data_IF_464824044353
#
_entry.id   IF_464824044353
#
_cell.length_a   1.000
_cell.length_b   1.000
_cell.length_c   1.000
_cell.angle_alpha   90.00
_cell.angle_beta   90.00
_cell.angle_gamma   90.00
#
_symmetry.space_group_name_H-M   'P 1'
#
loop_
_entity.id
_entity.type
_entity.pdbx_description
1 polymer ?
#
# COMPACT_ATOMS: atom_id res chain seq x y z
N UNK A 1 -0.86 11.41 -24.59
CA UNK A 1 -1.76 12.56 -25.02
C UNK A 1 -1.86 13.63 -24.14
N UNK A 2 -2.06 14.94 -24.72
CA UNK A 2 -1.68 15.99 -24.07
C UNK A 2 -3.53 16.25 -23.66
N UNK A 3 -3.09 17.04 -21.97
CA UNK A 3 -4.26 17.66 -21.43
C UNK A 3 -4.08 18.78 -20.49
N UNK A 4 -5.00 19.47 -20.12
CA UNK A 4 -4.63 20.70 -19.84
C UNK A 4 -5.71 20.70 -18.57
N UNK A 5 -5.40 20.99 -17.12
CA UNK A 5 -5.23 21.17 -15.86
C UNK A 5 -5.99 22.46 -15.98
N UNK A 6 -7.32 22.39 -15.38
CA UNK A 6 -8.63 23.29 -15.31
C UNK A 6 -8.57 24.14 -14.49
N UNK A 7 -7.52 23.50 -13.49
CA UNK A 7 -7.49 24.65 -12.05
C UNK A 7 -6.00 25.24 -11.92
N UNK A 8 -5.10 24.51 -12.64
CA UNK A 8 -3.92 25.26 -12.89
C UNK A 8 -3.24 25.55 -14.15
N UNK A 9 -4.30 25.78 -15.10
CA UNK A 9 -3.69 25.62 -16.40
C UNK A 9 -2.56 24.98 -17.15
N UNK A 10 -1.75 24.41 -16.40
CA UNK A 10 -0.42 23.57 -16.86
C UNK A 10 -0.71 22.56 -17.84
N UNK A 11 -0.50 22.48 -18.81
CA UNK A 11 -0.21 21.05 -20.13
C UNK A 11 0.57 20.31 -19.39
N UNK A 12 -0.26 18.97 -19.42
CA UNK A 12 0.46 17.80 -18.92
C UNK A 12 0.36 16.49 -19.95
N UNK A 13 1.08 16.16 -19.59
CA UNK A 13 0.87 14.95 -20.65
C UNK A 13 0.71 13.54 -19.74
N UNK A 14 -0.75 13.31 -20.60
CA UNK A 14 -1.14 11.38 -19.82
C UNK A 14 -0.14 10.46 -20.46
N UNK A 15 0.72 9.64 -19.15
CA UNK A 15 1.70 8.88 -19.47
C UNK A 15 0.55 7.50 -18.70
N UNK A 16 0.94 6.60 -19.52
CA UNK A 16 0.27 5.11 -18.91
C UNK A 16 1.36 4.34 -18.26
N UNK A 17 0.91 4.57 -16.89
CA UNK A 17 2.04 3.70 -16.03
C UNK A 17 1.98 2.36 -15.54
N UNK A 18 3.10 1.99 -16.18
CA UNK A 18 3.18 0.07 -15.80
C UNK A 18 2.55 -0.71 -14.36
N UNK A 19 2.21 -1.32 -13.89
CA UNK A 19 2.08 -1.82 -11.94
C UNK A 19 3.47 -1.62 -11.74
N UNK A 20 4.63 -2.00 -12.39
CA UNK A 20 5.88 -1.82 -11.58
C UNK A 20 6.17 -0.05 -11.85
N UNK A 21 5.80 0.63 -12.16
CA UNK A 21 6.28 2.46 -12.12
C UNK A 21 5.07 2.70 -10.98
N UNK A 22 4.03 2.20 -11.24
CA UNK A 22 2.70 2.49 -10.21
C UNK A 22 3.48 2.28 -8.85
N UNK A 23 4.00 1.02 -8.93
CA UNK A 23 4.73 0.26 -7.22
C UNK A 23 5.86 1.57 -6.85
N UNK A 24 6.86 1.40 -8.01
CA UNK A 24 7.91 2.38 -7.55
C UNK A 24 7.56 4.28 -7.34
N UNK A 25 5.95 4.49 -7.95
CA UNK A 25 6.15 6.18 -7.46
C UNK A 25 5.20 5.98 -6.21
N UNK A 26 4.59 4.74 -5.72
CA UNK A 26 3.90 4.47 -4.54
C UNK A 26 5.25 4.58 -3.19
N UNK A 27 6.01 3.85 -4.07
CA UNK A 27 7.47 3.90 -2.96
C UNK A 27 8.05 5.27 -2.35
N UNK A 28 8.29 6.14 -3.70
CA UNK A 28 9.28 7.01 -3.33
C UNK A 28 8.06 8.34 -2.99
N UNK A 29 6.89 8.43 -3.17
CA UNK A 29 5.59 9.16 -2.54
C UNK A 29 5.34 8.87 -1.04
N UNK A 30 6.00 7.59 -0.93
CA UNK A 30 5.63 7.40 1.04
C UNK A 30 7.29 7.84 1.47
N UNK A 31 8.19 8.13 0.94
CA UNK A 31 9.35 8.07 1.29
C UNK A 31 9.58 9.54 1.01
N UNK A 32 8.70 10.72 0.73
CA UNK A 32 9.09 12.17 0.45
C UNK A 32 10.15 12.09 -0.64
N UNK A 33 10.40 11.00 -1.50
CA UNK A 33 11.15 11.58 -2.80
C UNK A 33 11.16 11.96 -3.79
N UNK A 34 10.38 13.23 -3.89
CA UNK A 34 9.50 13.75 -5.18
C UNK A 34 10.37 13.72 -6.36
N UNK A 35 11.37 13.94 -5.86
CA UNK A 35 12.89 14.62 -7.17
C UNK A 35 13.43 13.31 -7.81
N UNK A 36 13.34 12.18 -6.95
CA UNK A 36 13.70 11.31 -7.77
C UNK A 36 12.64 10.44 -8.08
N UNK A 37 11.28 10.53 -8.08
CA UNK A 37 10.08 10.53 -8.98
C UNK A 37 9.78 11.03 -10.27
N UNK A 38 10.45 12.93 -10.07
CA UNK A 38 10.97 13.45 -11.53
C UNK A 38 11.79 13.10 -12.31
N UNK A 39 13.25 12.63 -11.53
CA UNK A 39 14.34 12.26 -12.88
C UNK A 39 13.68 10.86 -13.10
N UNK A 40 12.92 9.55 -12.66
CA UNK A 40 12.84 8.72 -13.19
C UNK A 40 11.49 8.87 -14.53
N UNK A 41 10.92 10.00 -14.10
CA UNK A 41 9.63 10.38 -15.20
C UNK A 41 10.25 10.85 -16.34
N UNK A 42 11.41 11.68 -16.35
CA UNK A 42 12.12 12.28 -17.39
C UNK A 42 12.94 11.12 -18.31
N UNK A 43 13.69 10.45 -17.58
CA UNK A 43 14.49 9.68 -17.80
C UNK A 43 13.77 8.24 -18.93
N UNK A 44 12.69 7.78 -18.27
CA UNK A 44 12.18 6.85 -18.78
C UNK A 44 10.69 7.68 -19.64
N UNK A 45 10.65 8.68 -20.02
CA UNK A 45 9.63 9.03 -21.01
C UNK A 45 10.59 10.29 -21.33
N UNK A 46 11.31 10.46 -21.43
CA UNK A 46 12.42 10.98 -22.66
C UNK A 46 11.75 13.10 -22.66
N UNK A 47 10.63 13.57 -21.44
CA UNK A 47 10.17 14.35 -21.01
C UNK A 47 11.00 15.77 -20.65
N UNK A 48 10.51 16.94 -20.59
CA UNK A 48 11.81 17.88 -20.46
C UNK A 48 11.66 18.30 -18.77
N UNK A 49 11.97 19.05 -18.07
CA UNK A 49 12.05 19.01 -16.49
C UNK A 49 10.68 19.82 -16.06
N UNK A 50 10.26 20.55 -16.72
CA UNK A 50 8.98 21.70 -16.83
C UNK A 50 7.72 20.54 -17.40
N UNK A 51 7.88 19.27 -18.06
CA UNK A 51 6.21 18.18 -18.29
C UNK A 51 6.94 17.59 -17.12
N UNK A 52 8.07 17.36 -16.61
CA UNK A 52 8.12 16.10 -15.52
C UNK A 52 7.56 16.77 -14.12
N UNK A 53 7.99 18.22 -14.08
CA UNK A 53 7.27 18.98 -12.35
C UNK A 53 5.67 19.09 -12.50
N UNK A 54 5.43 19.15 -13.78
CA UNK A 54 3.70 19.31 -14.21
C UNK A 54 3.06 18.19 -13.72
N UNK A 55 3.72 16.96 -14.17
CA UNK A 55 3.03 15.50 -13.93
C UNK A 55 2.95 15.35 -12.11
N UNK A 56 4.52 15.75 -11.54
CA UNK A 56 5.03 15.52 -10.16
C UNK A 56 3.79 15.81 -9.51
N UNK A 57 3.06 17.32 -9.78
CA UNK A 57 2.39 18.23 -9.30
C UNK A 57 0.74 17.50 -9.14
N UNK A 58 0.70 16.98 -10.19
CA UNK A 58 -0.86 16.34 -9.79
C UNK A 58 -0.83 14.66 -9.66
N UNK A 59 0.25 14.52 -9.39
CA UNK A 59 0.52 12.93 -8.94
C UNK A 59 0.13 12.69 -6.86
N UNK A 60 -0.15 12.35 -6.88
CA UNK A 60 -0.96 11.93 -5.59
C UNK A 60 -1.78 10.59 -5.67
N UNK A 61 -1.63 10.07 -3.98
CA UNK A 61 -2.37 9.03 -3.44
C UNK A 61 -4.43 8.54 -4.02
N UNK A 62 -4.16 7.70 -4.68
CA UNK A 62 -5.46 7.15 -5.29
C UNK A 62 -6.87 7.45 -4.34
N UNK A 63 -7.53 7.86 -4.82
CA UNK A 63 -9.07 8.53 -4.01
C UNK A 63 -8.87 9.58 -3.87
N UNK A 64 -8.05 10.55 -3.26
CA UNK A 64 -8.02 12.13 -2.97
C UNK A 64 -7.36 12.84 -4.25
N UNK A 65 -7.81 13.98 -4.01
CA UNK A 65 -7.41 15.44 -4.90
C UNK A 65 -6.29 15.86 -4.23
N UNK A 66 -5.30 16.16 -4.97
CA UNK A 66 -3.86 16.41 -4.63
C UNK A 66 -4.13 17.96 -3.82
N UNK A 67 -5.21 18.91 -4.82
CA UNK A 67 -5.15 20.21 -4.55
C UNK A 67 -6.14 20.12 -3.50
N UNK A 68 -7.52 20.45 -3.52
CA UNK A 68 -8.71 20.55 -2.13
C UNK A 68 -9.11 19.39 -1.46
N UNK A 69 -8.46 18.22 -1.61
CA UNK A 69 -8.48 17.11 -0.67
C UNK A 69 -9.59 15.93 -0.51
N UNK A 70 -10.36 16.61 -1.90
CA UNK A 70 -12.27 15.60 -2.17
C UNK A 70 -11.49 14.08 -2.14
N UNK A 71 -11.98 13.31 -1.23
CA UNK A 71 -12.10 11.31 -0.91
C UNK A 71 -12.66 11.06 -1.39
N UNK A 72 -13.74 11.67 -2.86
CA UNK A 72 -14.02 10.51 -3.49
C UNK A 72 -13.92 10.13 -5.17
N UNK A 73 -12.65 10.46 -4.90
CA UNK A 73 -12.06 10.14 -6.73
C UNK A 73 -11.77 8.80 -6.81
N UNK A 74 -12.83 7.64 -7.52
CA UNK A 74 -12.74 6.50 -7.86
C UNK A 74 -12.52 5.66 -9.36
N UNK A 75 -11.67 7.33 -10.15
CA UNK A 75 -10.83 6.63 -11.33
C UNK A 75 -9.37 7.19 -11.13
N UNK A 76 -8.57 6.55 -11.86
CA UNK A 76 -6.84 6.95 -12.18
C UNK A 76 -7.02 8.22 -13.15
N UNK A 77 -6.34 9.08 -13.14
CA UNK A 77 -6.31 9.84 -14.60
C UNK A 77 -7.96 10.71 -14.78
N UNK A 78 -8.22 11.23 -13.23
CA UNK A 78 -9.53 12.02 -13.34
C UNK A 78 -9.13 13.55 -12.68
N UNK A 79 -10.48 14.53 -13.50
CA UNK A 79 -10.65 15.37 -12.89
C UNK A 79 -11.53 15.91 -11.62
N UNK A 80 -10.85 16.40 -10.73
CA UNK A 80 -11.66 16.77 -9.41
C UNK A 80 -12.95 17.24 -9.60
N UNK A 81 -14.12 17.03 -9.48
CA UNK A 81 -15.76 17.28 -9.29
C UNK A 81 -15.62 18.38 -8.56
N UNK A 82 -14.50 18.85 -7.45
CA UNK A 82 -14.49 20.16 -6.60
C UNK A 82 -14.13 21.37 -7.19
N UNK A 83 -13.01 21.01 -7.22
CA UNK A 83 -11.92 22.13 -7.96
C UNK A 83 -11.18 21.54 -9.41
N UNK A 84 -11.57 20.67 -10.15
CA UNK A 84 -11.41 20.68 -11.45
C UNK A 84 -9.86 20.56 -11.83
N UNK A 85 -9.05 20.29 -10.81
CA UNK A 85 -7.63 19.93 -10.71
C UNK A 85 -7.98 18.74 -11.48
N UNK A 86 -6.70 18.20 -12.43
CA UNK A 86 -6.33 16.69 -13.07
C UNK A 86 -5.55 16.50 -11.88
N UNK A 87 -5.77 14.79 -11.79
CA UNK A 87 -5.42 14.47 -10.76
C UNK A 87 -4.72 13.06 -11.21
N UNK A 88 -3.72 12.76 -11.90
CA UNK A 88 -2.92 10.96 -11.66
C UNK A 88 -3.44 9.98 -11.14
N UNK A 89 -3.71 10.16 -9.69
CA UNK A 89 -4.67 9.52 -8.89
C UNK A 89 -4.17 7.95 -9.08
N UNK A 90 -2.97 7.58 -8.79
CA UNK A 90 -2.52 6.34 -9.32
C UNK A 90 -3.09 5.18 -8.18
N UNK A 91 -3.36 4.12 -8.87
CA UNK A 91 -3.70 3.28 -7.60
C UNK A 91 -2.35 2.55 -7.19
N UNK A 92 -2.69 2.26 -5.83
CA UNK A 92 -1.86 1.81 -4.89
C UNK A 92 -1.31 0.29 -4.95
N UNK A 93 -0.89 -0.54 -4.58
CA UNK A 93 -1.13 -1.75 -4.23
C UNK A 93 -2.12 -1.97 -2.97
N UNK A 94 -2.30 -2.95 -2.66
CA UNK A 94 -3.64 -3.36 -2.03
C UNK A 94 -3.11 -3.54 -0.26
N UNK A 95 -2.01 -4.12 -0.48
CA UNK A 95 -1.55 -4.02 0.74
C UNK A 95 -0.43 -2.74 0.87
N UNK A 96 -1.35 -1.77 1.44
CA UNK A 96 -0.70 -0.14 1.95
C UNK A 96 -0.92 -0.27 3.19
N UNK A 97 -0.51 0.98 3.69
CA UNK A 97 -0.79 2.34 5.13
C UNK A 97 -2.59 1.61 5.74
N UNK A 98 -3.33 1.93 4.94
CA UNK A 98 -4.84 1.45 5.22
C UNK A 98 -4.46 -0.25 5.76
N UNK A 99 -4.85 -0.89 5.17
CA UNK A 99 -4.70 -2.28 5.32
C UNK A 99 -3.75 -2.66 6.08
N UNK A 100 -2.70 -2.62 6.59
CA UNK A 100 -1.87 -2.59 7.60
C UNK A 100 -2.17 -2.05 9.00
N UNK A 101 -2.49 -0.69 8.95
CA UNK A 101 -3.19 -0.44 9.98
C UNK A 101 -4.65 -1.08 10.43
N UNK A 102 -5.80 -1.27 9.71
CA UNK A 102 -6.56 -2.53 9.97
C UNK A 102 -5.89 -3.56 10.42
N UNK A 103 -5.23 -4.38 10.20
CA UNK A 103 -4.39 -5.77 10.41
C UNK A 103 -4.37 -5.50 11.27
N UNK A 104 -2.97 -4.47 11.88
CA UNK A 104 -2.54 -4.17 13.27
C UNK A 104 -3.46 -4.24 14.23
N UNK A 105 -4.59 -3.42 14.27
CA UNK A 105 -5.95 -3.81 15.08
C UNK A 105 -6.43 -4.82 15.30
N UNK A 106 -6.28 -5.87 14.25
CA UNK A 106 -6.87 -6.95 14.24
C UNK A 106 -6.26 -7.77 14.72
N UNK A 107 -5.01 -8.04 14.84
CA UNK A 107 -3.99 -8.71 15.87
C UNK A 107 -4.36 -8.89 17.14
N UNK A 108 -4.76 -10.05 17.95
CA UNK A 108 -5.26 -10.83 19.34
C UNK A 108 -4.17 -11.68 19.93
N UNK A 109 -3.35 -11.45 20.75
CA UNK A 109 -2.30 -12.76 21.71
C UNK A 109 -2.55 -13.01 22.40
N UNK A 110 -4.28 -12.66 22.69
CA UNK A 110 -4.58 -13.52 24.10
C UNK A 110 -4.79 -15.27 24.18
N UNK A 111 -5.20 -15.50 22.41
CA UNK A 111 -4.94 -17.10 22.21
C UNK A 111 -3.50 -17.81 21.84
N UNK A 112 -2.74 -17.27 21.77
CA UNK A 112 -1.21 -17.72 21.37
C UNK A 112 -0.68 -18.61 21.89
N UNK A 113 -1.03 -18.91 22.89
CA UNK A 113 -0.81 -20.11 24.05
C UNK A 113 0.68 -19.73 24.59
N UNK A 114 1.11 -18.88 24.72
CA UNK A 114 2.20 -18.21 25.36
C UNK A 114 1.84 -16.88 26.03
N UNK A 115 1.90 -17.72 28.11
CA UNK A 115 1.68 -16.71 28.75
C UNK A 115 2.16 -15.37 29.01
N UNK A 116 3.57 -15.62 28.01
CA UNK A 116 4.39 -13.99 27.98
C UNK A 116 3.69 -13.17 26.92
N UNK A 117 3.01 -13.61 26.15
CA UNK A 117 2.53 -12.88 24.99
C UNK A 117 0.60 -12.39 25.24
N UNK A 118 0.17 -12.95 26.42
CA UNK A 118 -1.35 -12.53 26.91
C UNK A 118 -1.38 -11.07 26.90
N UNK A 119 -0.12 -10.32 27.14
CA UNK A 119 -0.53 -8.76 26.87
C UNK A 119 0.81 -7.76 26.04
N UNK A 120 1.02 -8.91 24.82
CA UNK A 120 1.49 -8.13 23.49
C UNK A 120 0.61 -7.28 23.00
N UNK A 121 0.78 -6.88 22.19
CA UNK A 121 0.07 -5.90 20.78
C UNK A 121 0.86 -5.46 20.11
N UNK A 122 0.40 -4.94 19.04
CA UNK A 122 1.21 -4.77 17.59
C UNK A 122 1.10 -3.33 17.46
N UNK A 123 2.42 -2.30 17.60
CA UNK A 123 2.39 -0.97 17.30
C UNK A 123 2.71 -0.74 16.25
N UNK A 124 2.51 -1.62 15.10
CA UNK A 124 2.73 -1.22 13.60
C UNK A 124 2.98 -2.11 12.78
N UNK A 125 2.67 -2.32 11.64
CA UNK A 125 3.33 -3.37 10.55
C UNK A 125 3.81 -2.45 9.24
N UNK A 126 4.78 -2.55 9.08
CA UNK A 126 5.79 -2.31 7.83
C UNK A 126 4.84 -2.56 6.35
N UNK A 127 3.71 -1.43 5.91
CA UNK A 127 3.19 -1.52 4.75
C UNK A 127 4.64 -1.52 3.63
N UNK A 128 6.12 -1.55 3.70
CA UNK A 128 6.71 -1.69 2.92
C UNK A 128 7.73 -2.63 3.36
N UNK A 129 7.75 -3.80 2.75
CA UNK A 129 8.65 -5.20 3.25
C UNK A 129 9.66 -4.69 2.33
N UNK A 130 10.56 -5.18 2.83
CA UNK A 130 12.44 -4.48 2.23
C UNK A 130 12.23 -5.49 0.67
N UNK A 131 11.80 -6.27 0.01
CA UNK A 131 11.25 -6.79 -1.13
C UNK A 131 10.37 -5.96 -1.83
N UNK A 132 9.88 -5.13 -2.05
CA UNK A 132 8.74 -4.41 -2.15
C UNK A 132 8.40 -5.29 -3.66
N UNK A 133 8.82 -5.63 -4.80
CA UNK A 133 8.53 -6.17 -5.87
C UNK A 133 7.71 -7.59 -4.92
N UNK A 134 7.48 -8.23 -4.25
CA UNK A 134 6.74 -8.77 -3.43
C UNK A 134 5.19 -8.07 -3.60
N UNK A 135 5.53 -6.98 -3.71
CA UNK A 135 3.65 -6.22 -3.62
C UNK A 135 3.51 -6.30 -5.54
N UNK A 136 4.38 -6.79 -6.24
CA UNK A 136 3.59 -6.80 -7.62
C UNK A 136 2.76 -7.76 -7.52
N UNK A 137 0.96 -8.03 -8.01
CA UNK A 137 0.50 -8.77 -8.17
C UNK A 137 0.88 -10.19 -8.87
N UNK A 138 1.84 -10.03 -9.78
CA UNK A 138 2.13 -11.09 -10.56
C UNK A 138 3.40 -12.12 -9.66
N UNK A 139 3.72 -11.17 -8.24
CA UNK A 139 4.36 -11.94 -7.33
C UNK A 139 3.82 -12.91 -6.28
N UNK A 140 2.59 -12.21 -5.99
CA UNK A 140 1.73 -12.57 -5.20
C UNK A 140 1.04 -13.78 -5.70
N UNK A 141 0.68 -13.30 -7.04
CA UNK A 141 0.61 -14.52 -7.24
C UNK A 141 0.67 -16.05 -7.58
N UNK A 142 2.34 -15.82 -7.60
CA UNK A 142 3.13 -16.91 -7.19
C UNK A 142 3.85 -17.39 -6.17
N UNK A 143 3.66 -16.30 -5.30
CA UNK A 143 4.37 -16.57 -4.19
C UNK A 143 3.15 -16.68 -2.89
N UNK A 144 2.21 -16.11 -3.31
CA UNK A 144 1.07 -15.82 -1.99
C UNK A 144 1.14 -15.52 -0.72
N UNK A 145 2.22 -14.79 -0.53
CA UNK A 145 3.17 -14.36 0.57
C UNK A 145 3.36 -12.66 0.96
N UNK A 146 3.52 -12.19 1.61
CA UNK A 146 4.11 -11.16 1.90
C UNK A 146 5.04 -11.53 3.03
N UNK A 147 6.41 -11.06 2.88
CA UNK A 147 7.51 -10.81 4.22
C UNK A 147 7.76 -9.34 4.55
N UNK A 148 7.22 -9.02 6.04
CA UNK A 148 7.24 -7.63 5.94
C UNK A 148 7.95 -7.75 7.90
N UNK A 149 7.80 -6.63 8.12
CA UNK A 149 8.00 -6.80 9.83
C UNK A 149 7.28 -5.92 10.58
N UNK A 150 6.67 -6.66 12.20
CA UNK A 150 5.94 -5.76 12.57
C UNK A 150 6.56 -5.23 13.94
N UNK A 151 5.92 -4.28 14.68
CA UNK A 151 6.51 -4.13 16.03
C UNK A 151 5.25 -5.10 17.33
N UNK A 152 6.00 -5.92 17.57
CA UNK A 152 4.97 -6.31 19.06
C UNK A 152 5.64 -6.39 19.94
N UNK A 153 4.93 -6.39 21.40
CA UNK A 153 5.49 -6.83 22.90
C UNK A 153 4.29 -6.03 23.49
N UNK A 154 5.18 -6.01 24.73
CA UNK A 154 4.46 -5.26 26.20
C UNK A 154 4.36 -3.78 25.52
N UNK A 155 5.73 -3.51 25.30
CA UNK A 155 6.17 -1.79 24.63
C UNK A 155 5.56 -1.69 23.48
N UNK A 156 5.26 -2.51 22.59
CA UNK A 156 5.28 -2.52 21.06
C UNK A 156 6.68 -2.50 20.38
N UNK A 157 8.03 -2.03 20.95
CA UNK A 157 9.07 -1.71 20.69
C UNK A 157 9.87 -3.02 19.64
N UNK A 158 9.61 -4.78 20.09
CA UNK A 158 10.52 -5.43 19.38
C UNK A 158 10.18 -5.93 18.26
N UNK A 159 10.79 -6.08 17.33
CA UNK A 159 10.82 -5.78 15.84
C UNK A 159 10.74 -7.62 15.23
N UNK A 160 9.29 -7.97 14.89
CA UNK A 160 9.12 -9.80 14.36
C UNK A 160 9.09 -9.55 12.95
N UNK A 161 9.57 -10.60 12.36
CA UNK A 161 9.29 -11.28 10.98
C UNK A 161 7.61 -11.35 10.55
N UNK A 162 6.69 -11.08 10.10
CA UNK A 162 5.77 -11.18 9.68
C UNK A 162 5.56 -11.74 8.25
N UNK A 163 5.10 -12.66 8.38
CA UNK A 163 4.49 -13.48 7.09
C UNK A 163 3.14 -13.83 7.15
N UNK A 164 2.98 -13.36 5.89
CA UNK A 164 1.05 -12.82 5.70
C UNK A 164 1.08 -13.77 4.70
N UNK A 165 -0.09 -14.71 4.70
CA UNK A 165 0.05 -15.92 3.52
C UNK A 165 -1.58 -15.38 3.12
N UNK A 166 -1.84 -15.42 1.63
CA UNK A 166 -2.80 -15.43 1.02
C UNK A 166 -3.47 -16.41 0.54
N UNK A 167 -4.77 -16.36 1.41
CA UNK A 167 -6.20 -17.44 1.04
C UNK A 167 -6.70 -17.09 -0.42
N UNK A 168 -7.53 -17.67 -0.55
CA UNK A 168 -8.68 -17.76 -2.00
C UNK A 168 -9.15 -16.41 -2.23
N UNK A 169 -10.06 -15.84 -1.19
CA UNK A 169 -10.74 -14.66 -0.79
C UNK A 169 -9.64 -13.49 -1.61
N UNK A 170 -8.31 -13.32 -0.27
CA UNK A 170 -7.84 -12.35 0.07
C UNK A 170 -6.62 -12.49 -1.45
N UNK A 171 -6.13 -13.29 -2.43
CA UNK A 171 -5.91 -13.30 -2.99
C UNK A 171 -6.13 -12.88 -4.43
N UNK A 172 -7.65 -13.33 -4.59
CA UNK A 172 -9.02 -12.84 -5.77
C UNK A 172 -9.28 -11.15 -5.25
N UNK A 173 -8.92 -10.74 -4.20
CA UNK A 173 -8.90 -8.89 -3.76
C UNK A 173 -7.60 -8.49 -4.31
N UNK A 174 -6.61 -8.75 -4.16
CA UNK A 174 -5.25 -7.85 -4.69
C UNK A 174 -5.15 -8.20 -5.82
N UNK A 175 -5.37 -9.46 -6.58
CA UNK A 175 -5.57 -9.20 -8.14
C UNK A 175 -6.90 -8.48 -8.75
N UNK A 176 -7.91 -7.91 -8.20
CA UNK A 176 -8.85 -7.15 -8.67
C UNK A 176 -8.73 -5.72 -8.23
N UNK A 177 -7.51 -5.74 -7.32
CA UNK A 177 -7.55 -3.96 -6.43
C UNK A 177 -9.07 -3.78 -5.56
N UNK A 178 -9.52 -4.92 -4.77
CA UNK A 178 -10.51 -5.25 -4.01
C UNK A 178 -10.01 -4.85 -2.43
N UNK A 179 -11.06 -4.81 -1.33
CA UNK A 179 -10.55 -4.08 -0.16
C UNK A 179 -9.99 -5.42 0.68
N UNK A 180 -8.58 -5.35 1.05
CA UNK A 180 -8.32 -6.67 1.91
C UNK A 180 -9.00 -6.42 3.19
N UNK A 181 -9.36 -5.50 3.40
CA UNK A 181 -9.99 -5.80 4.96
C UNK A 181 -11.03 -6.69 5.58
N UNK A 182 -11.71 -7.12 4.44
CA UNK A 182 -13.21 -8.06 4.61
C UNK A 182 -12.37 -9.14 4.18
N UNK A 183 -10.69 -9.65 4.49
CA UNK A 183 -9.70 -11.16 4.11
C UNK A 183 -9.13 -11.61 5.66
N UNK A 184 -9.60 -10.12 6.07
CA UNK A 184 -8.88 -10.39 7.54
C UNK A 184 -9.80 -11.12 8.70
N UNK A 185 -9.55 -12.47 9.01
CA UNK A 185 -10.35 -13.75 10.01
C UNK A 185 -10.65 -13.03 10.79
N UNK A 186 -11.89 -13.30 11.67
CA UNK A 186 -12.25 -13.14 13.09
C UNK A 186 -11.69 -14.64 13.96
N UNK A 187 -11.65 -14.60 15.22
CA UNK A 187 -10.91 -15.45 16.15
C UNK A 187 -11.95 -16.40 15.62
N UNK A 188 -13.70 -15.96 16.10
CA UNK A 188 -14.87 -17.02 15.52
C UNK A 188 -14.54 -18.01 14.19
N UNK A 189 -13.82 -17.16 13.13
CA UNK A 189 -13.86 -17.75 12.19
C UNK A 189 -13.18 -18.48 11.65
N UNK A 190 -12.12 -18.41 12.26
CA UNK A 190 -10.49 -18.61 11.90
C UNK A 190 -9.82 -19.20 13.80
N UNK A 191 -9.61 -19.83 14.23
CA UNK A 191 -9.13 -19.41 15.58
C UNK A 191 -7.91 -19.69 15.74
N UNK A 192 -6.78 -20.59 14.69
CA UNK A 192 -5.65 -20.49 14.69
C UNK A 192 -4.67 -19.68 13.02
N UNK A 193 -5.65 -18.62 12.81
CA UNK A 193 -4.86 -17.40 12.09
C UNK A 193 -3.81 -16.85 12.28
N UNK A 194 -3.47 -16.92 13.11
CA UNK A 194 -2.42 -16.04 14.21
C UNK A 194 -1.53 -17.09 14.43
N UNK A 195 -0.26 -17.45 14.22
CA UNK A 195 0.92 -18.29 15.36
C UNK A 195 2.00 -17.22 14.98
N UNK A 196 2.41 -16.74 16.77
CA UNK A 196 3.79 -16.03 17.38
C UNK A 196 4.63 -17.67 17.45
N UNK A 197 5.88 -17.03 17.16
CA UNK A 197 6.88 -17.79 18.00
C UNK A 197 8.40 -16.53 18.22
N UNK A 198 7.44 -16.18 19.72
CA UNK A 198 8.02 -15.55 20.65
C UNK A 198 9.46 -15.53 20.61
N UNK A 199 10.15 -16.33 20.67
CA UNK A 199 11.74 -16.84 20.82
C UNK A 199 12.82 -16.72 19.44
N UNK A 200 11.76 -16.89 18.39
CA UNK A 200 12.13 -16.27 17.33
C UNK A 200 12.21 -15.24 16.66
N UNK A 201 11.15 -14.55 17.04
CA UNK A 201 10.72 -13.16 16.63
C UNK A 201 9.79 -13.14 15.63
N UNK A 202 9.07 -14.67 14.96
CA UNK A 202 8.14 -14.72 13.97
C UNK A 202 6.74 -14.30 14.36
N UNK A 203 6.03 -13.86 13.24
CA UNK A 203 4.36 -13.96 13.39
C UNK A 203 4.01 -14.58 11.58
N UNK A 204 3.16 -15.54 11.97
CA UNK A 204 2.28 -15.82 10.82
C UNK A 204 1.09 -15.34 10.78
N UNK A 205 0.83 -14.59 9.57
CA UNK A 205 -0.68 -14.75 9.70
C UNK A 205 -1.27 -15.16 8.23
N UNK A 206 -2.27 -16.08 8.33
CA UNK A 206 -3.81 -16.06 7.29
C UNK A 206 -4.96 -15.70 7.08
N UNK A 207 -4.74 -14.87 5.87
CA UNK A 207 -5.83 -14.31 5.39
C UNK A 207 -6.59 -15.50 4.79
N UNK A 208 -8.30 -14.86 4.64
CA UNK A 208 -9.02 -15.16 3.91
C UNK A 208 -8.85 -15.28 2.52
#
# INVERSE_FOLDING_TARGET
MKINCKNCERQLIKLNFTEEQKLHFYILMQNRLKLFAKNKIIDEHMLSENEADAIIDHLNKYGRCIECKFDDLNHEYVECPNCQAFNFNLKEPSFNIEFCSLLEWSLDFENSGYKEAEYFWCDGISHLPENTNSLLCKNIEKDREIITKAWIGNDGQDIYEMKIKFGKKSLKNYKNQKNLAECIPTHSEKPNWIILDVKNKLIELQLK
#
